data_IF_680133773904
#
_entry.id   IF_680133773904
#
_cell.length_a   1.000
_cell.length_b   1.000
_cell.length_c   1.000
_cell.angle_alpha   90.00
_cell.angle_beta   90.00
_cell.angle_gamma   90.00
#
_symmetry.space_group_name_H-M   'P 1'
#
loop_
_entity.id
_entity.type
_entity.pdbx_description
1 polymer ?
#
# COMPACT_ATOMS: atom_id res chain seq x y z
N UNK A 1 -20.91 -19.29 6.09
CA UNK A 1 -20.53 -18.67 4.62
C UNK A 1 -19.84 -17.37 4.27
N UNK A 2 -20.67 -16.45 4.51
CA UNK A 2 -20.50 -14.42 4.58
C UNK A 2 -19.56 -14.43 5.69
N UNK A 3 -19.59 -14.85 6.80
CA UNK A 3 -19.31 -14.02 8.03
C UNK A 3 -17.76 -14.41 8.23
N UNK A 4 -17.56 -15.68 7.63
CA UNK A 4 -15.81 -16.09 7.40
C UNK A 4 -15.10 -15.36 6.16
N UNK A 5 -16.16 -15.24 5.09
CA UNK A 5 -15.47 -14.16 4.36
C UNK A 5 -14.69 -12.65 4.53
N UNK A 6 -16.29 -12.08 5.41
CA UNK A 6 -16.07 -10.90 6.12
C UNK A 6 -14.66 -10.83 7.34
N UNK A 7 -14.55 -11.98 7.65
CA UNK A 7 -13.70 -12.15 8.81
C UNK A 7 -11.96 -12.30 8.31
N UNK A 8 -12.08 -12.87 7.20
CA UNK A 8 -11.29 -13.15 6.58
C UNK A 8 -10.70 -11.46 5.74
N UNK A 9 -11.49 -10.91 5.32
CA UNK A 9 -10.91 -9.95 4.19
C UNK A 9 -10.87 -8.99 6.16
N UNK A 10 -11.59 -8.66 6.82
CA UNK A 10 -10.79 -8.12 8.07
C UNK A 10 -9.89 -8.11 8.75
N UNK A 11 -9.44 -9.07 8.81
CA UNK A 11 -8.07 -9.94 9.33
C UNK A 11 -6.59 -9.28 7.97
N UNK A 12 -7.07 -9.55 6.84
CA UNK A 12 -5.91 -9.33 6.07
C UNK A 12 -5.91 -7.63 6.14
N UNK A 13 -6.81 -7.03 6.19
CA UNK A 13 -7.42 -5.64 5.93
C UNK A 13 -6.19 -5.34 7.65
N UNK A 14 -6.73 -5.58 8.68
CA UNK A 14 -5.92 -5.33 9.28
C UNK A 14 -4.50 -5.64 9.87
N UNK A 15 -3.83 -6.90 8.98
CA UNK A 15 -2.53 -6.68 8.51
C UNK A 15 -2.28 -5.81 7.58
N UNK A 16 -2.61 -5.53 6.68
CA UNK A 16 -2.32 -4.31 5.07
C UNK A 16 -2.01 -3.07 6.49
N UNK A 17 -3.13 -2.85 6.83
CA UNK A 17 -3.30 -1.74 7.90
C UNK A 17 -2.12 -1.28 8.48
N UNK A 18 -1.60 -2.23 9.44
CA UNK A 18 -0.77 -2.20 10.12
C UNK A 18 0.64 -2.27 9.53
N UNK A 19 0.88 -3.06 8.29
CA UNK A 19 1.83 -3.08 7.36
C UNK A 19 2.51 -1.58 6.92
N UNK A 20 1.06 -1.25 6.76
CA UNK A 20 1.54 0.68 5.50
C UNK A 20 1.23 1.62 6.51
N UNK A 21 0.90 0.95 7.87
CA UNK A 21 1.07 2.12 9.22
C UNK A 21 2.83 2.87 9.36
N UNK A 22 4.10 1.48 9.00
CA UNK A 22 5.16 2.05 9.04
C UNK A 22 5.74 2.63 7.40
N UNK A 23 5.37 3.99 7.20
CA UNK A 23 5.70 4.45 5.85
C UNK A 23 7.19 3.96 5.37
N UNK A 24 8.18 3.44 6.21
CA UNK A 24 9.93 2.83 5.52
C UNK A 24 8.92 0.89 4.82
N UNK A 25 8.25 0.17 5.70
CA UNK A 25 8.02 -0.79 4.66
C UNK A 25 6.71 -0.27 3.76
N UNK A 26 5.80 0.60 3.07
CA UNK A 26 5.17 1.32 2.04
C UNK A 26 6.38 0.95 0.74
N UNK A 27 7.37 1.96 1.21
CA UNK A 27 8.67 2.45 0.16
C UNK A 27 8.80 0.81 0.34
N UNK A 28 9.76 -0.23 1.08
CA UNK A 28 9.79 -1.65 0.85
C UNK A 28 9.14 -2.09 -0.09
N UNK A 29 8.37 -2.15 0.39
CA UNK A 29 7.28 -3.31 -0.37
C UNK A 29 6.78 -2.82 -1.90
N UNK A 30 7.07 -1.51 -2.20
CA UNK A 30 7.00 -1.05 -3.54
C UNK A 30 8.11 -1.29 -4.20
N UNK A 31 9.71 -0.80 -3.37
CA UNK A 31 10.85 -0.84 -4.13
C UNK A 31 11.10 -2.29 -4.36
N UNK A 32 10.25 -3.43 -3.66
CA UNK A 32 10.38 -5.12 -4.18
C UNK A 32 9.65 -5.69 -5.43
N UNK A 33 8.30 -4.82 -5.37
CA UNK A 33 7.68 -4.92 -6.74
C UNK A 33 8.20 -4.33 -7.61
N UNK A 34 8.79 -3.28 -7.53
CA UNK A 34 9.52 -2.66 -8.88
C UNK A 34 10.73 -3.78 -9.49
N UNK A 35 10.97 -4.09 -8.53
CA UNK A 35 12.20 -5.14 -8.69
C UNK A 35 11.97 -6.41 -9.12
N UNK A 36 10.52 -7.17 -8.88
CA UNK A 36 10.44 -8.09 -9.04
C UNK A 36 9.57 -8.04 -11.08
N UNK A 37 8.59 -6.90 -10.92
CA UNK A 37 8.54 -6.65 -12.44
C UNK A 37 9.64 -5.97 -13.50
N UNK A 38 9.48 -7.44 -14.56
CA UNK A 38 10.32 -7.73 -15.38
C UNK A 38 9.67 -6.75 -16.45
N UNK A 39 8.21 -6.91 -16.21
CA UNK A 39 7.32 -6.29 -17.67
C UNK A 39 7.34 -4.95 -17.09
N UNK A 40 7.64 -4.37 -18.54
CA UNK A 40 7.89 -2.59 -18.56
C UNK A 40 6.52 -2.23 -17.79
N UNK A 41 5.36 -2.85 -18.65
CA UNK A 41 3.73 -1.92 -18.07
C UNK A 41 3.78 -2.07 -16.34
N UNK A 42 4.01 -3.31 -16.31
CA UNK A 42 3.65 -3.45 -14.40
C UNK A 42 4.35 -2.52 -13.84
N UNK A 43 5.42 -2.52 -13.97
CA UNK A 43 6.55 -1.56 -13.30
C UNK A 43 5.95 -0.05 -13.58
N UNK A 44 5.50 0.13 -14.67
CA UNK A 44 5.00 1.81 -14.61
C UNK A 44 3.52 1.97 -13.94
N UNK A 45 2.77 0.72 -13.77
CA UNK A 45 1.90 0.94 -13.27
C UNK A 45 2.21 1.43 -11.66
N UNK A 46 2.92 0.03 -10.99
CA UNK A 46 3.77 0.15 -9.71
C UNK A 46 4.52 1.54 -9.50
N UNK A 47 4.97 1.78 -9.93
CA UNK A 47 5.47 3.67 -9.66
C UNK A 47 4.60 4.31 -9.94
N UNK A 48 3.40 4.41 -10.53
CA UNK A 48 2.07 5.62 -10.46
C UNK A 48 1.36 4.96 -9.18
N UNK A 49 1.26 3.95 -8.78
CA UNK A 49 0.72 3.42 -7.80
C UNK A 49 1.46 4.19 -6.30
N UNK A 50 2.76 4.23 -6.23
CA UNK A 50 3.76 4.35 -5.37
C UNK A 50 3.41 5.70 -5.09
N UNK A 51 3.59 6.62 -6.34
CA UNK A 51 3.44 8.24 -6.43
C UNK A 51 1.88 8.57 -5.46
N UNK A 52 1.22 7.95 -6.23
CA UNK A 52 -0.16 8.40 -5.54
C UNK A 52 -0.28 7.62 -3.92
N UNK A 53 -0.10 6.96 -3.58
CA UNK A 53 -0.16 6.60 -2.17
C UNK A 53 0.98 7.67 -1.42
N UNK A 54 1.95 7.83 -1.74
CA UNK A 54 2.98 8.49 -1.20
C UNK A 54 2.51 10.10 -0.96
N UNK A 55 1.42 10.68 -2.08
CA UNK A 55 1.24 11.97 -2.56
C UNK A 55 -0.30 11.94 -1.00
N UNK A 56 -0.70 10.70 -1.29
CA UNK A 56 -2.09 10.46 -0.22
C UNK A 56 -1.40 10.22 1.35
N UNK A 57 -0.18 9.70 1.12
CA UNK A 57 0.05 9.95 2.89
C UNK A 57 0.48 11.67 2.47
N UNK A 58 0.88 12.01 2.47
CA UNK A 58 1.91 13.18 2.67
C UNK A 58 0.38 14.08 2.97
N UNK A 59 -0.46 14.11 1.91
CA UNK A 59 -2.06 14.40 2.46
C UNK A 59 -2.45 14.97 3.57
N UNK A 60 -2.60 13.48 4.01
CA UNK A 60 -3.28 12.84 5.09
C UNK A 60 -2.00 13.81 6.65
N UNK A 61 -1.26 13.37 6.21
CA UNK A 61 -0.27 13.82 7.64
C UNK A 61 -0.23 15.15 7.24
N UNK A 62 -0.40 16.23 6.30
CA UNK A 62 -0.76 17.44 6.41
C UNK A 62 -1.74 17.78 7.06
N UNK A 63 -3.21 17.44 6.57
CA UNK A 63 -4.10 17.43 7.22
C UNK A 63 -4.76 17.19 8.60
N UNK A 64 -4.02 15.84 8.89
CA UNK A 64 -4.16 15.24 10.43
C UNK A 64 -3.79 16.33 11.19
N UNK A 65 -2.54 16.66 10.80
CA UNK A 65 -1.63 17.61 12.25
C UNK A 65 -2.05 19.52 11.75
N UNK A 66 -2.70 19.39 11.22
CA UNK A 66 -3.90 21.26 11.13
C UNK A 66 -4.86 21.11 12.17
#
# INVERSE_FOLDING_TARGET
MILSFYFDLNVINNILFTFFQNGVWVLGFFYLLNKLFVNKKLLKFSKVVVIFVLAFFLFFSFAANM
#
